data_IF_267193836618
#
_entry.id   IF_267193836618
#
_cell.length_a   1.000
_cell.length_b   1.000
_cell.length_c   1.000
_cell.angle_alpha   90.00
_cell.angle_beta   90.00
_cell.angle_gamma   90.00
#
_symmetry.space_group_name_H-M   'P 1'
#
loop_
_entity.id
_entity.type
_entity.pdbx_description
1 polymer ?
#
# COMPACT_ATOMS: atom_id res chain seq x y z
N UNK A 1 -27.84 18.18 4.09
CA UNK A 1 -27.65 19.53 3.09
C UNK A 1 -26.67 20.07 3.79
N UNK A 2 -25.25 20.12 3.21
CA UNK A 2 -24.56 20.95 3.35
C UNK A 2 -24.28 21.97 2.62
N UNK A 3 -24.02 23.11 2.66
CA UNK A 3 -24.12 24.04 2.12
C UNK A 3 -22.49 24.42 1.78
N UNK A 4 -22.23 24.41 0.17
CA UNK A 4 -20.94 24.48 0.41
C UNK A 4 -20.10 25.65 0.00
N UNK A 5 -19.34 26.37 1.14
CA UNK A 5 -18.66 27.26 0.73
C UNK A 5 -17.82 27.85 -0.44
N UNK A 6 -18.21 28.50 -1.29
CA UNK A 6 -17.50 28.50 -3.14
C UNK A 6 -15.94 28.39 -2.74
N UNK A 7 -15.21 27.16 -2.64
CA UNK A 7 -13.78 27.02 -2.96
C UNK A 7 -13.79 27.93 -4.59
N UNK A 8 -13.38 28.89 -3.94
CA UNK A 8 -12.59 29.33 -5.26
C UNK A 8 -11.14 28.66 -5.59
N UNK A 9 -10.67 28.06 -6.39
CA UNK A 9 -10.15 26.78 -7.09
C UNK A 9 -8.79 27.08 -6.92
N UNK A 10 -8.18 27.95 -5.93
CA UNK A 10 -6.80 28.27 -6.17
C UNK A 10 -6.44 26.86 -5.31
N UNK A 11 -5.29 26.30 -6.05
CA UNK A 11 -4.52 25.04 -5.10
C UNK A 11 -3.53 26.10 -4.31
N UNK A 12 -3.56 25.76 -2.94
CA UNK A 12 -2.62 26.39 -2.09
C UNK A 12 -1.54 25.28 -1.63
N UNK A 13 0.02 26.11 -1.51
CA UNK A 13 0.97 25.06 -1.60
C UNK A 13 1.61 24.98 -0.48
N UNK A 14 1.93 24.23 0.16
CA UNK A 14 2.69 24.00 1.58
C UNK A 14 4.06 24.83 0.66
N UNK A 15 4.62 25.77 1.79
CA UNK A 15 6.25 26.29 1.80
C UNK A 15 6.86 25.81 3.16
N UNK A 16 8.41 25.91 2.93
CA UNK A 16 9.03 25.58 3.99
C UNK A 16 8.81 26.88 5.15
N UNK A 17 8.27 28.33 4.24
CA UNK A 17 7.69 29.54 5.10
C UNK A 17 6.55 29.82 5.49
N UNK A 18 5.46 28.46 5.24
CA UNK A 18 4.48 28.58 5.06
C UNK A 18 3.86 27.31 5.37
N UNK A 19 3.78 26.75 6.27
CA UNK A 19 3.24 25.53 6.83
C UNK A 19 1.65 25.09 7.15
N UNK A 20 1.00 26.14 7.48
CA UNK A 20 -0.52 26.03 7.89
C UNK A 20 -1.12 26.75 6.75
N UNK A 21 -2.60 26.26 6.71
CA UNK A 21 -3.53 26.43 5.57
C UNK A 21 -4.78 26.31 6.39
N UNK A 22 -5.24 27.03 6.32
CA UNK A 22 -6.79 26.96 6.67
C UNK A 22 -7.79 28.03 6.53
N UNK A 23 -9.27 27.58 6.84
CA UNK A 23 -10.20 29.05 6.77
C UNK A 23 -10.31 29.63 8.60
N UNK A 24 -10.14 30.69 8.06
CA UNK A 24 -10.28 31.11 9.67
C UNK A 24 -11.28 31.25 10.03
N UNK A 25 -12.69 31.05 9.03
CA UNK A 25 -13.93 31.75 9.59
C UNK A 25 -14.90 29.92 9.13
N UNK A 26 -14.35 28.73 9.02
CA UNK A 26 -15.04 27.85 8.61
C UNK A 26 -16.61 27.80 9.21
N UNK A 27 -16.57 27.66 10.58
CA UNK A 27 -18.58 27.36 10.89
C UNK A 27 -18.14 27.97 12.35
N UNK A 28 -19.45 28.46 12.54
CA UNK A 28 -19.74 29.40 13.81
C UNK A 28 -19.89 28.57 15.14
N UNK A 29 -19.42 28.67 16.21
CA UNK A 29 -19.39 27.70 17.44
C UNK A 29 -21.20 27.40 17.96
N UNK A 30 -22.35 28.30 17.31
CA UNK A 30 -23.70 28.60 17.27
C UNK A 30 -24.13 27.02 16.52
N UNK A 31 -23.45 27.25 15.13
CA UNK A 31 -24.06 25.80 14.41
C UNK A 31 -23.17 24.62 14.60
N UNK A 32 -21.56 24.66 15.19
CA UNK A 32 -20.94 23.55 15.66
C UNK A 32 -21.65 23.01 16.92
N UNK A 33 -21.63 23.31 17.74
CA UNK A 33 -22.52 23.15 18.70
C UNK A 33 -24.06 22.91 18.67
N UNK A 34 -24.64 23.12 18.03
CA UNK A 34 -26.22 22.05 17.61
C UNK A 34 -25.83 20.97 17.46
N UNK A 35 -26.98 20.27 18.16
CA UNK A 35 -26.79 18.81 18.35
C UNK A 35 -27.44 18.28 16.61
N UNK A 36 -28.62 19.33 16.36
CA UNK A 36 -29.44 19.07 15.40
C UNK A 36 -28.95 19.19 13.67
N UNK A 37 -27.39 19.44 14.04
CA UNK A 37 -26.82 19.90 12.88
C UNK A 37 -25.91 18.61 12.36
N UNK A 38 -25.64 17.70 13.91
CA UNK A 38 -24.32 16.53 13.84
C UNK A 38 -22.87 16.62 14.20
N UNK A 39 -22.77 17.62 13.48
CA UNK A 39 -21.64 17.50 13.94
C UNK A 39 -20.43 17.65 14.67
N UNK A 40 -21.34 17.90 16.32
CA UNK A 40 -20.99 17.22 17.53
C UNK A 40 -21.34 16.09 18.10
N UNK A 41 -20.84 14.83 18.21
CA UNK A 41 -21.65 13.74 18.42
C UNK A 41 -20.64 13.36 19.75
N UNK A 42 -21.04 12.72 20.43
CA UNK A 42 -20.20 12.81 21.79
C UNK A 42 -19.04 13.56 22.30
N UNK A 43 -19.10 14.30 22.64
CA UNK A 43 -17.95 15.49 22.55
C UNK A 43 -16.94 15.02 21.46
N UNK A 44 -17.08 14.56 20.44
CA UNK A 44 -16.05 14.11 19.32
C UNK A 44 -16.88 14.96 18.16
N UNK A 45 -15.83 15.89 17.38
CA UNK A 45 -15.94 16.41 15.86
C UNK A 45 -14.92 16.31 15.04
N UNK A 46 -15.06 15.18 14.28
CA UNK A 46 -14.52 15.03 12.77
C UNK A 46 -14.61 16.08 11.75
N UNK A 47 -13.15 16.60 11.23
CA UNK A 47 -12.57 17.37 10.13
C UNK A 47 -12.25 16.49 9.38
N UNK A 48 -12.63 16.36 8.09
CA UNK A 48 -12.00 16.26 6.45
C UNK A 48 -10.92 17.09 6.24
N UNK A 49 -9.33 16.64 6.00
CA UNK A 49 -8.95 17.37 5.03
C UNK A 49 -8.50 16.72 4.13
N UNK A 50 -8.24 17.53 3.10
CA UNK A 50 -7.94 16.93 1.96
C UNK A 50 -6.43 17.32 1.02
N UNK A 51 -5.38 16.29 0.70
CA UNK A 51 -4.22 16.83 1.00
C UNK A 51 -3.72 16.42 -0.37
N UNK A 52 -3.16 16.96 -1.63
CA UNK A 52 -2.39 16.49 -2.97
C UNK A 52 -1.13 16.69 -2.54
N UNK A 53 0.25 15.52 -2.91
CA UNK A 53 1.32 15.81 -2.78
C UNK A 53 2.23 15.77 -4.30
N UNK A 54 2.08 17.10 -4.96
CA UNK A 54 2.89 17.07 -6.21
C UNK A 54 4.32 16.89 -6.17
N UNK A 55 4.72 15.95 -7.16
CA UNK A 55 6.26 16.23 -7.42
C UNK A 55 6.36 16.81 -8.47
N UNK A 56 7.50 18.09 -8.55
CA UNK A 56 7.60 18.59 -9.33
C UNK A 56 9.38 18.47 -9.81
N UNK A 57 9.10 17.20 -10.87
CA UNK A 57 10.17 17.04 -11.77
C UNK A 57 9.88 18.02 -13.05
N UNK A 58 11.05 17.89 -13.64
CA UNK A 58 10.66 19.69 -14.93
C UNK A 58 10.51 17.95 -15.86
N UNK A 59 8.98 17.58 -16.38
CA UNK A 59 8.66 17.09 -17.38
C UNK A 59 7.62 17.48 -17.76
N UNK A 60 7.03 18.55 -18.92
CA UNK A 60 5.85 18.61 -19.16
C UNK A 60 4.85 16.97 -20.06
N UNK A 61 4.21 16.44 -19.33
CA UNK A 61 3.53 15.34 -19.86
C UNK A 61 2.54 15.18 -18.54
N UNK A 62 0.94 15.69 -19.44
CA UNK A 62 -0.17 15.44 -18.62
C UNK A 62 -0.76 14.02 -18.21
N UNK A 63 -0.26 13.48 -17.10
CA UNK A 63 -0.71 12.42 -16.43
C UNK A 63 -2.28 12.56 -16.12
N UNK A 64 -2.63 11.16 -16.69
CA UNK A 64 -4.26 11.04 -16.26
C UNK A 64 -4.06 9.94 -15.41
N UNK A 65 -4.58 10.09 -14.33
CA UNK A 65 -5.05 9.41 -13.11
C UNK A 65 -6.08 8.48 -13.93
N UNK A 66 -5.62 6.83 -13.91
CA UNK A 66 -7.34 6.25 -14.36
C UNK A 66 -7.48 5.15 -12.93
N UNK A 67 -8.45 5.90 -12.07
CA UNK A 67 -9.06 4.98 -11.39
C UNK A 67 -9.11 3.49 -11.68
N UNK A 68 -9.09 2.48 -11.70
CA UNK A 68 -9.03 0.99 -11.98
C UNK A 68 -8.83 0.65 -10.66
N UNK A 69 -9.94 -0.55 -10.21
CA UNK A 69 -9.47 -1.40 -9.53
C UNK A 69 -9.47 -2.40 -9.87
N UNK A 70 -8.45 -2.94 -9.86
CA UNK A 70 -7.88 -4.20 -10.71
C UNK A 70 -6.90 -5.32 -9.57
N UNK A 71 -7.56 -6.66 -9.67
CA UNK A 71 -6.86 -7.45 -8.75
C UNK A 71 -5.96 -8.38 -9.78
N UNK A 72 -4.45 -8.39 -9.17
CA UNK A 72 -4.28 -9.32 -10.19
C UNK A 72 -3.57 -10.79 -9.08
N UNK A 73 -3.80 -11.80 -9.46
CA UNK A 73 -3.17 -13.44 -8.36
C UNK A 73 -2.14 -13.75 -9.07
N UNK A 74 -1.09 -13.70 -8.33
CA UNK A 74 -0.05 -14.23 -9.02
C UNK A 74 0.37 -15.85 -7.78
N UNK A 75 0.95 -16.84 -8.65
CA UNK A 75 1.17 -18.25 -7.66
C UNK A 75 2.74 -18.11 -7.93
N UNK A 76 3.73 -18.52 -6.79
CA UNK A 76 4.59 -18.61 -6.81
C UNK A 76 4.66 -20.76 -6.24
N UNK A 77 4.94 -21.26 -6.93
CA UNK A 77 4.93 -22.63 -6.40
C UNK A 77 6.73 -23.08 -6.41
N UNK A 78 6.34 -23.41 -5.07
CA UNK A 78 8.06 -24.04 -4.28
C UNK A 78 8.13 -25.44 -4.39
N UNK A 79 9.33 -25.88 -5.45
CA UNK A 79 8.87 -27.41 -5.08
C UNK A 79 10.40 -27.60 -4.31
N UNK A 80 10.12 -28.93 -3.37
CA UNK A 80 11.62 -29.62 -2.51
C UNK A 80 11.94 -28.95 -1.22
N UNK A 81 10.48 -28.08 -0.62
CA UNK A 81 10.95 -27.28 0.07
C UNK A 81 11.92 -27.02 1.34
N UNK A 82 12.10 -28.55 2.06
CA UNK A 82 12.55 -28.86 2.81
C UNK A 82 14.09 -28.76 2.55
N UNK A 83 14.53 -28.82 1.16
CA UNK A 83 15.90 -28.84 0.98
C UNK A 83 16.46 -27.21 0.94
N UNK A 84 15.18 -25.95 0.44
CA UNK A 84 15.64 -24.41 0.60
C UNK A 84 16.62 -24.33 1.94
N UNK A 85 17.84 -23.65 1.40
CA UNK A 85 18.70 -23.21 2.38
C UNK A 85 19.47 -22.00 1.93
N UNK A 86 18.94 -21.21 1.26
CA UNK A 86 19.09 -20.04 0.73
C UNK A 86 17.72 -19.42 -0.13
N UNK A 87 17.74 -18.02 -0.23
CA UNK A 87 16.80 -16.91 -0.79
C UNK A 87 16.30 -17.96 -2.50
N UNK A 88 15.21 -18.26 -2.25
CA UNK A 88 14.37 -18.00 -4.20
C UNK A 88 13.66 -17.53 -4.51
N UNK A 89 13.58 -17.45 -5.56
CA UNK A 89 12.85 -16.11 -6.57
C UNK A 89 12.16 -16.67 -7.84
N UNK A 90 10.73 -16.06 -7.47
CA UNK A 90 9.43 -16.65 -8.66
C UNK A 90 10.03 -15.96 -10.24
N UNK A 91 9.64 -16.21 -11.13
CA UNK A 91 9.16 -15.83 -12.11
C UNK A 91 9.18 -14.32 -12.30
N UNK A 92 9.30 -13.82 -13.77
CA UNK A 92 8.77 -12.73 -13.92
C UNK A 92 7.19 -12.10 -14.59
N UNK A 93 6.74 -11.32 -13.01
CA UNK A 93 5.17 -11.15 -13.46
C UNK A 93 4.97 -9.98 -13.71
N UNK A 94 3.78 -9.56 -14.36
CA UNK A 94 3.73 -7.87 -14.74
C UNK A 94 2.39 -7.92 -13.87
N UNK A 95 2.04 -6.53 -12.86
CA UNK A 95 0.96 -6.31 -12.35
C UNK A 95 0.93 -4.48 -12.46
N UNK A 96 -0.51 -4.05 -12.49
CA UNK A 96 -0.47 -2.87 -13.12
C UNK A 96 0.34 -1.81 -13.58
N UNK A 97 0.76 -2.72 -14.45
CA UNK A 97 1.83 -2.17 -15.79
C UNK A 97 3.25 -2.74 -15.25
N UNK A 98 3.62 -3.00 -14.04
CA UNK A 98 4.91 -3.02 -13.70
C UNK A 98 5.86 -4.43 -13.82
N UNK A 99 6.60 -4.71 -13.52
CA UNK A 99 7.34 -6.16 -13.32
C UNK A 99 7.78 -6.30 -12.17
N UNK A 100 7.31 -7.63 -11.44
CA UNK A 100 7.78 -7.87 -10.38
C UNK A 100 8.20 -9.17 -10.22
N UNK A 101 9.05 -9.93 -9.07
CA UNK A 101 9.63 -11.10 -8.40
C UNK A 101 8.96 -11.10 -6.87
N UNK A 102 8.68 -12.38 -6.76
CA UNK A 102 8.31 -12.53 -5.03
C UNK A 102 10.02 -13.00 -4.95
N UNK A 103 9.95 -13.16 -3.88
CA UNK A 103 11.56 -13.27 -2.88
C UNK A 103 10.90 -14.05 -1.67
N UNK A 104 11.26 -15.41 -1.01
CA UNK A 104 11.09 -15.88 -0.55
C UNK A 104 12.61 -16.32 0.26
N UNK A 105 12.62 -16.02 1.67
CA UNK A 105 13.75 -16.66 2.77
C UNK A 105 13.29 -17.57 3.43
N UNK A 106 13.63 -19.17 3.32
CA UNK A 106 13.18 -20.18 4.03
C UNK A 106 13.90 -19.94 5.43
N UNK A 107 15.23 -19.52 5.35
CA UNK A 107 15.47 -19.20 7.02
C UNK A 107 15.49 -18.11 7.75
N UNK A 108 14.43 -16.96 6.84
CA UNK A 108 14.03 -15.81 7.06
C UNK A 108 15.15 -14.82 6.69
N UNK A 109 14.92 -13.17 7.35
CA UNK A 109 15.79 -12.10 7.30
C UNK A 109 14.92 -11.18 8.64
N UNK A 110 16.34 -10.16 8.58
CA UNK A 110 16.01 -9.26 9.79
C UNK A 110 15.72 -9.47 10.68
N UNK A 111 14.53 -9.53 11.70
CA UNK A 111 13.57 -9.42 12.46
C UNK A 111 13.03 -11.18 12.33
N UNK A 112 12.82 -12.01 11.32
CA UNK A 112 12.35 -13.59 11.39
C UNK A 112 13.51 -14.51 11.57
N UNK A 113 14.88 -13.45 11.02
CA UNK A 113 16.32 -14.65 11.30
C UNK A 113 16.06 -15.72 11.68
N UNK A 114 16.47 -16.97 11.39
CA UNK A 114 16.17 -18.43 11.69
C UNK A 114 14.60 -18.71 12.87
N UNK A 115 14.13 -18.05 13.01
CA UNK A 115 12.70 -18.38 13.50
C UNK A 115 11.65 -18.32 12.34
N UNK A 116 11.26 -17.41 11.01
CA UNK A 116 10.35 -17.39 10.09
C UNK A 116 10.78 -17.56 9.29
N UNK A 117 10.21 -17.64 8.34
CA UNK A 117 10.32 -17.44 6.58
C UNK A 117 9.46 -16.32 6.18
N UNK A 118 10.50 -15.56 6.16
CA UNK A 118 10.43 -13.93 5.32
C UNK A 118 9.54 -14.00 3.69
N UNK A 119 8.70 -13.70 3.34
CA UNK A 119 8.57 -13.10 1.79
C UNK A 119 8.70 -11.50 1.66
N UNK A 120 9.17 -11.38 0.65
CA UNK A 120 9.33 -10.15 0.08
C UNK A 120 8.76 -9.74 -1.64
N UNK A 121 7.98 -8.37 -2.08
CA UNK A 121 7.49 -8.30 -3.14
C UNK A 121 9.19 -7.30 -3.59
N UNK A 122 9.44 -7.43 -4.73
CA UNK A 122 10.79 -6.45 -5.19
C UNK A 122 10.36 -6.22 -6.56
N UNK A 123 10.28 -5.34 -7.10
CA UNK A 123 9.97 -4.11 -7.82
C UNK A 123 10.81 -3.94 -9.17
N UNK A 124 10.99 -4.72 -10.42
CA UNK A 124 12.11 -4.78 -10.98
C UNK A 124 12.89 -3.63 -11.00
N UNK A 125 12.00 -2.20 -11.11
CA UNK A 125 12.58 -0.88 -12.07
C UNK A 125 13.35 0.31 -10.23
N UNK A 126 13.11 -0.72 -9.40
CA UNK A 126 13.72 -0.51 -7.74
C UNK A 126 14.71 -1.32 -7.02
N UNK A 127 15.67 -0.88 -6.43
CA UNK A 127 16.77 -1.84 -5.83
C UNK A 127 16.26 -2.58 -4.04
N UNK A 128 14.97 -1.86 -3.93
CA UNK A 128 14.33 -2.09 -2.85
C UNK A 128 13.18 -3.09 -2.77
N UNK A 129 13.28 -3.90 -2.17
CA UNK A 129 12.12 -4.91 -2.15
C UNK A 129 11.37 -4.44 -0.51
N UNK A 130 9.94 -5.19 -0.79
CA UNK A 130 9.20 -4.51 0.52
C UNK A 130 8.48 -6.18 0.61
N UNK A 131 8.00 -6.12 2.01
CA UNK A 131 7.76 -7.25 2.52
C UNK A 131 7.48 -7.57 4.03
N UNK A 132 7.48 -8.89 4.49
CA UNK A 132 7.40 -9.30 5.54
C UNK A 132 8.25 -10.19 6.23
N UNK A 133 9.51 -9.63 6.97
CA UNK A 133 10.62 -10.17 7.47
C UNK A 133 10.22 -11.68 8.35
N UNK A 134 9.27 -11.18 9.38
CA UNK A 134 8.89 -12.58 9.95
C UNK A 134 7.25 -12.66 9.67
N UNK A 135 7.14 -13.76 8.32
CA UNK A 135 6.01 -13.62 7.87
C UNK A 135 5.23 -15.19 8.58
N UNK A 136 5.82 -16.12 8.91
CA UNK A 136 5.02 -17.20 9.41
C UNK A 136 6.15 -17.94 9.81
N UNK A 137 5.67 -18.42 11.25
CA UNK A 137 6.98 -19.29 12.16
C UNK A 137 7.79 -20.54 11.56
N UNK A 138 8.53 -20.78 11.31
CA UNK A 138 9.28 -21.84 10.83
C UNK A 138 8.39 -23.14 11.32
N UNK A 139 8.21 -23.30 12.89
CA UNK A 139 7.40 -24.18 13.58
C UNK A 139 6.44 -24.41 13.03
N UNK A 140 5.32 -23.39 12.46
CA UNK A 140 4.10 -23.77 11.83
C UNK A 140 4.04 -23.97 10.56
N UNK A 141 5.20 -23.50 9.77
CA UNK A 141 4.69 -23.34 8.76
C UNK A 141 5.48 -25.03 7.65
N UNK A 142 6.07 -25.79 9.01
CA UNK A 142 6.68 -26.87 8.73
C UNK A 142 5.68 -28.26 9.27
N UNK A 143 4.93 -27.61 10.25
CA UNK A 143 4.15 -28.84 11.29
C UNK A 143 2.88 -28.93 9.97
N UNK A 144 3.18 -30.75 9.62
CA UNK A 144 2.51 -30.86 8.77
C UNK A 144 0.67 -31.17 9.07
N UNK A 145 0.24 -30.52 10.27
CA UNK A 145 -1.30 -30.57 10.51
C UNK A 145 -1.95 -29.03 10.14
N UNK A 146 -0.74 -28.29 9.87
CA UNK A 146 -1.15 -27.23 9.41
C UNK A 146 -1.70 -26.97 7.66
N UNK A 147 -0.92 -27.66 6.92
CA UNK A 147 -1.07 -28.14 5.40
C UNK A 147 -0.49 -26.76 4.56
N UNK A 148 0.62 -26.04 5.10
CA UNK A 148 1.17 -25.40 4.00
C UNK A 148 2.47 -26.34 3.30
N UNK A 149 2.55 -26.98 3.55
CA UNK A 149 3.31 -27.46 2.85
C UNK A 149 3.14 -29.08 2.54
N UNK A 150 2.68 -29.52 0.97
CA UNK A 150 2.20 -30.82 1.27
C UNK A 150 2.84 -31.51 -0.16
N UNK A 151 3.52 -32.70 0.04
CA UNK A 151 4.49 -33.46 -1.10
C UNK A 151 5.86 -32.60 -0.95
N UNK A 152 6.18 -32.11 0.08
CA UNK A 152 7.17 -31.09 0.00
C UNK A 152 7.27 -29.83 -1.07
N UNK A 153 5.88 -29.32 -1.07
CA UNK A 153 5.97 -28.60 -2.22
C UNK A 153 5.11 -27.35 -1.40
N UNK A 154 5.65 -26.02 -1.45
CA UNK A 154 4.69 -24.72 -0.86
C UNK A 154 4.14 -23.97 -1.64
N UNK A 155 2.94 -23.72 -2.07
CA UNK A 155 2.18 -22.95 -2.84
C UNK A 155 1.97 -21.59 -2.21
N UNK A 156 2.76 -20.37 -2.58
CA UNK A 156 2.45 -18.89 -2.51
C UNK A 156 1.69 -18.25 -3.44
N UNK A 157 0.64 -17.61 -2.91
CA UNK A 157 -0.06 -16.83 -3.24
C UNK A 157 0.15 -15.44 -2.83
N UNK A 158 0.30 -14.71 -3.91
CA UNK A 158 0.20 -12.84 -3.67
C UNK A 158 -1.34 -12.36 -4.67
N UNK A 159 -1.69 -11.16 -4.03
CA UNK A 159 -3.06 -10.69 -4.33
C UNK A 159 -2.03 -9.11 -4.83
N UNK A 160 -2.56 -8.38 -5.64
CA UNK A 160 -1.71 -7.46 -5.78
C UNK A 160 -3.13 -6.52 -6.34
N UNK A 161 -3.28 -5.42 -5.16
CA UNK A 161 -4.27 -4.49 -5.58
C UNK A 161 -3.82 -3.21 -6.07
N UNK A 162 -4.31 -2.30 -7.56
CA UNK A 162 -4.10 -1.46 -8.13
C UNK A 162 -5.48 -0.61 -8.19
N UNK A 163 -4.98 0.80 -7.25
CA UNK A 163 -6.16 1.39 -6.99
C UNK A 163 -6.52 2.43 -8.21
N UNK A 164 -4.99 2.90 -8.95
CA UNK A 164 -4.60 4.16 -9.28
C UNK A 164 -3.36 3.75 -10.75
N UNK A 165 -3.51 3.78 -11.80
CA UNK A 165 -2.25 4.08 -12.66
C UNK A 165 -2.46 5.22 -13.38
N UNK A 166 -1.13 5.83 -13.00
CA UNK A 166 -0.62 7.27 -14.14
C UNK A 166 -0.32 6.78 -15.23
N UNK A 167 -1.02 7.31 -16.43
CA UNK A 167 -0.62 7.22 -17.78
C UNK A 167 -0.36 8.86 -18.15
N UNK A 168 0.84 8.29 -18.95
CA UNK A 168 1.18 9.69 -19.85
C UNK A 168 0.14 9.61 -20.82
N UNK A 169 -0.13 10.67 -21.09
CA UNK A 169 -0.94 11.31 -22.91
C UNK A 169 0.21 11.74 -23.45
N UNK A 170 0.22 11.18 -24.89
CA UNK A 170 1.07 11.99 -25.48
C UNK A 170 0.41 12.41 -26.53
#
# INVERSE_FOLDING_TARGET
MAVNPAIDGRTRCFLETKSEWGISKFISKKILLDPSNGYLVNDNIVFGAEVFVVKKDAIIECVSLNIINIHYKHHFKILDFSKLNERCFSEQFIAGGQKWKIILDPKGSGTGTDSHVSIFLNHLASINSRGWPACIELATINDPNKGFIVNDCCLLSIDIHVQAVANIIN
#
